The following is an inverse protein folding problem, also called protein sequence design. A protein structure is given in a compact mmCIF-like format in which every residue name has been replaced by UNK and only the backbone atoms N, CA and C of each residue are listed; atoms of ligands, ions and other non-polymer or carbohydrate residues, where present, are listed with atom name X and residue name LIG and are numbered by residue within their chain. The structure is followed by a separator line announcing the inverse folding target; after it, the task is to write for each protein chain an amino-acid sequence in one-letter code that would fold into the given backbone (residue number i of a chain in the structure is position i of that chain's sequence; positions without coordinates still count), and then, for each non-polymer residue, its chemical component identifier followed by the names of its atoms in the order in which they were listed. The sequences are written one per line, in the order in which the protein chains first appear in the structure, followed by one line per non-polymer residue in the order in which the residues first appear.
data_IF_997063719183
#
_entry.id   IF_997063719183
#
_cell.length_a   1.000
_cell.length_b   1.000
_cell.length_c   1.000
_cell.angle_alpha   90.00
_cell.angle_beta   90.00
_cell.angle_gamma   90.00
#
_symmetry.space_group_name_H-M   'P 1'
#
loop_
_entity.id
_entity.type
_entity.pdbx_description
1 polymer ?
#
# COMPACT_ATOMS: atom_id res chain seq x y z
N UNK A 1 -22.75 4.66 7.33
CA UNK A 1 -22.71 4.09 6.20
C UNK A 1 -21.38 3.60 5.63
N UNK A 2 -21.02 2.83 5.06
CA UNK A 2 -19.81 2.53 4.18
C UNK A 2 -19.35 3.35 2.94
N UNK A 3 -18.72 3.81 2.63
CA UNK A 3 -18.31 4.72 1.78
C UNK A 3 -17.56 3.79 0.75
N UNK A 4 -18.20 3.64 -0.32
CA UNK A 4 -17.23 2.64 -1.42
C UNK A 4 -16.77 3.65 -1.97
N UNK A 5 -15.77 3.06 -2.62
CA UNK A 5 -14.73 3.65 -3.77
C UNK A 5 -14.48 2.21 -4.22
N UNK A 6 -14.40 2.68 -6.35
CA UNK A 6 -14.30 1.99 -7.42
C UNK A 6 -13.04 1.61 -6.86
N UNK A 7 -12.18 2.39 -6.68
CA UNK A 7 -10.96 1.43 -6.98
C UNK A 7 -11.00 0.58 -5.70
N UNK A 8 -10.97 0.65 -4.39
CA UNK A 8 -11.22 -0.59 -3.34
C UNK A 8 -12.15 -1.85 -4.19
N UNK A 9 -13.77 -1.33 -4.09
CA UNK A 9 -14.05 -2.40 -5.02
C UNK A 9 -13.45 -3.24 -5.99
N UNK A 10 -12.93 -2.77 -6.94
CA UNK A 10 -12.35 -3.69 -7.97
C UNK A 10 -11.66 -4.77 -7.86
N UNK A 11 -10.91 -4.67 -6.44
CA UNK A 11 -10.36 -5.33 -5.74
C UNK A 11 -10.83 -6.25 -4.71
N UNK A 12 -11.93 -5.67 -4.27
CA UNK A 12 -12.79 -6.55 -3.04
C UNK A 12 -13.08 -8.26 -3.42
N UNK A 13 -12.98 -8.78 -4.75
CA UNK A 13 -12.86 -10.12 -4.75
C UNK A 13 -12.21 -10.80 -5.23
N UNK A 14 -10.89 -9.88 -5.57
CA UNK A 14 -9.61 -10.08 -6.47
C UNK A 14 -8.51 -11.30 -5.55
N UNK A 15 -8.13 -12.08 -5.32
CA UNK A 15 -6.88 -12.16 -4.62
C UNK A 15 -6.03 -11.62 -4.15
N UNK A 16 -5.15 -11.23 -3.59
CA UNK A 16 -3.99 -10.20 -3.22
C UNK A 16 -3.19 -10.92 -3.34
N UNK A 17 -2.27 -10.00 -4.12
CA UNK A 17 -1.12 -10.21 -4.28
C UNK A 17 -0.38 -10.99 -3.66
N UNK A 18 0.96 -11.72 -3.43
CA UNK A 18 1.54 -12.05 -2.87
C UNK A 18 3.06 -10.96 -2.69
N UNK A 19 3.44 -10.36 -1.59
CA UNK A 19 4.33 -9.55 -1.33
C UNK A 19 5.70 -9.88 -1.82
N UNK A 20 6.12 -9.11 -2.40
CA UNK A 20 7.14 -8.89 -3.45
C UNK A 20 8.46 -9.16 -2.03
N UNK A 21 8.72 -8.27 -1.29
CA UNK A 21 9.65 -7.98 -0.33
C UNK A 21 8.41 -8.47 1.02
N UNK A 22 8.29 -9.78 1.66
CA UNK A 22 7.75 -9.64 2.98
C UNK A 22 8.39 -9.02 3.72
N UNK A 23 7.69 -7.93 5.09
CA UNK A 23 8.49 -7.84 6.05
C UNK A 23 9.31 -6.41 5.79
N UNK A 24 9.74 -6.08 4.57
CA UNK A 24 10.53 -5.12 4.57
C UNK A 24 10.08 -3.84 2.90
N UNK A 25 10.50 -2.51 3.29
CA UNK A 25 10.71 -1.89 2.53
C UNK A 25 11.13 -1.68 0.59
N UNK A 26 10.72 -2.29 -0.30
CA UNK A 26 11.80 -2.79 -1.03
C UNK A 26 12.97 -1.14 -1.36
N UNK A 27 11.57 -0.13 -1.32
CA UNK A 27 12.11 1.33 -1.90
C UNK A 27 13.46 1.55 -1.14
N UNK A 28 13.14 1.51 0.70
CA UNK A 28 14.05 1.71 1.89
C UNK A 28 15.33 0.65 1.45
N UNK A 29 15.30 -0.08 1.55
CA UNK A 29 16.54 -1.58 1.22
C UNK A 29 17.15 -0.89 0.15
N UNK A 30 16.78 -0.64 -1.11
CA UNK A 30 17.25 0.17 -2.09
C UNK A 30 17.76 1.54 -1.76
N UNK A 31 17.46 2.80 -1.36
CA UNK A 31 18.22 3.29 -0.73
C UNK A 31 18.74 3.56 0.37
N UNK A 32 18.70 3.07 1.14
CA UNK A 32 19.45 3.13 2.10
C UNK A 32 18.51 3.60 3.62
N UNK A 33 17.51 3.53 3.62
CA UNK A 33 16.44 4.47 4.23
C UNK A 33 15.84 3.42 5.34
N UNK A 34 15.16 3.88 6.46
CA UNK A 34 14.48 3.38 7.20
C UNK A 34 12.76 3.14 7.27
N UNK A 35 12.11 2.58 7.52
CA UNK A 35 10.57 2.51 7.09
C UNK A 35 10.12 2.64 8.97
N UNK A 36 8.71 3.19 9.44
CA UNK A 36 8.01 3.17 9.88
C UNK A 36 7.17 1.72 10.24
N UNK A 37 5.69 1.91 9.25
CA UNK A 37 5.19 0.86 8.93
C UNK A 37 5.12 0.44 7.40
N UNK A 38 4.77 -0.39 7.43
CA UNK A 38 4.62 -1.09 5.87
C UNK A 38 3.52 -1.08 5.15
N UNK A 39 3.30 -0.83 3.89
CA UNK A 39 2.06 -1.25 3.02
C UNK A 39 2.44 -1.62 1.75
N UNK A 40 1.14 -2.12 1.26
CA UNK A 40 0.84 -3.46 0.19
C UNK A 40 0.48 -2.88 -0.98
N UNK A 41 0.74 -2.96 -1.95
CA UNK A 41 0.14 -2.22 -3.43
C UNK A 41 -0.63 -3.45 -3.69
N UNK A 42 -2.22 -3.65 -3.86
CA UNK A 42 -3.11 -4.47 -3.73
C UNK A 42 -3.29 -5.06 -5.65
N UNK A 43 -1.82 -3.90 -6.49
CA UNK A 43 -2.63 -4.37 -7.92
C UNK A 43 -1.29 -5.42 -8.34
N UNK A 44 -0.10 -4.68 -7.40
CA UNK A 44 1.65 -5.89 -7.72
C UNK A 44 1.95 -6.45 -6.56
N UNK A 45 1.54 -5.94 -5.56
CA UNK A 45 2.52 -6.80 -4.37
C UNK A 45 3.68 -5.92 -3.79
N UNK A 46 3.82 -5.18 -4.62
CA UNK A 46 5.02 -4.08 -4.09
C UNK A 46 4.76 -3.52 -2.84
N UNK A 47 6.20 -3.51 -1.80
CA UNK A 47 5.65 -3.20 0.01
C UNK A 47 6.68 -2.42 -0.03
N UNK A 48 6.15 -0.99 0.53
CA UNK A 48 6.57 0.18 0.21
C UNK A 48 6.15 0.62 1.73
N UNK A 49 6.63 1.95 2.71
CA UNK A 49 6.76 2.25 3.75
C UNK A 49 5.74 2.91 3.80
N UNK A 50 5.24 3.70 4.89
CA UNK A 50 3.84 4.61 4.95
C UNK A 50 4.49 5.88 5.13
N UNK A 51 3.22 6.98 5.37
CA UNK A 51 3.37 8.24 5.51
C UNK A 51 4.07 8.95 6.25
N UNK A 52 4.09 8.36 7.26
CA UNK A 52 4.68 8.42 8.57
C UNK A 52 6.56 8.41 8.52
N UNK A 53 6.96 7.48 7.13
CA UNK A 53 8.08 7.50 7.05
C UNK A 53 8.80 8.34 6.15
N UNK A 54 10.11 8.07 6.21
CA UNK A 54 11.24 9.59 5.31
C UNK A 54 10.99 9.65 4.60
N UNK A 55 10.68 8.38 3.47
CA UNK A 55 10.93 8.35 2.32
C UNK A 55 9.34 8.38 1.58
N UNK A 56 7.93 7.90 2.88
CA UNK A 56 6.93 7.55 1.69
C UNK A 56 6.78 6.80 0.30
N UNK A 57 7.82 5.72 0.61
CA UNK A 57 7.96 5.08 -0.56
C UNK A 57 6.33 4.60 -1.28
N UNK A 58 5.20 4.36 -0.12
CA UNK A 58 4.07 3.70 -0.55
C UNK A 58 3.24 5.00 -1.94
N UNK A 59 3.61 5.59 -1.05
CA UNK A 59 2.85 7.02 -1.82
C UNK A 59 3.59 7.61 -3.04
N UNK A 60 4.75 7.36 -3.19
CA UNK A 60 5.40 7.62 -4.10
C UNK A 60 5.32 6.57 -5.58
N UNK A 61 4.78 4.72 -4.77
CA UNK A 61 4.67 4.14 -5.95
C UNK A 61 3.24 4.38 -6.45
N UNK A 62 2.30 4.75 -5.43
CA UNK A 62 1.57 5.17 -6.38
C UNK A 62 1.36 6.53 -7.09
N UNK A 63 2.67 7.52 -7.23
CA UNK A 63 2.55 8.44 -8.10
C UNK A 63 3.28 8.35 -9.20
N UNK A 64 3.93 7.08 -9.25
CA UNK A 64 4.83 6.68 -10.28
C UNK A 64 3.95 5.37 -11.01
N UNK A 65 3.19 4.72 -10.53
CA UNK A 65 2.64 3.86 -11.23
C UNK A 65 1.31 3.79 -11.34
N UNK A 66 0.26 4.58 -10.44
CA UNK A 66 -0.90 4.99 -11.28
C UNK A 66 -2.04 3.84 -10.36
N UNK A 67 -1.34 3.00 -9.65
CA UNK A 67 -1.75 2.14 -8.69
C UNK A 67 -2.67 2.27 -7.92
N UNK A 68 -3.70 2.54 -7.78
CA UNK A 68 -4.70 3.55 -6.77
C UNK A 68 -4.93 2.56 -5.27
N UNK A 69 -4.58 1.90 -5.04
CA UNK A 69 -4.76 0.74 -3.65
C UNK A 69 -3.60 0.30 -2.94
N UNK A 70 -3.76 0.47 -1.70
CA UNK A 70 -2.90 -0.38 -1.03
C UNK A 70 -3.45 -0.76 0.58
N UNK A 71 -2.88 -1.92 0.85
CA UNK A 71 -3.44 -2.51 2.41
C UNK A 71 -2.32 -1.81 3.59
N UNK A 72 -2.77 -2.11 4.44
CA UNK A 72 -1.49 -2.21 5.65
C UNK A 72 -1.34 -3.61 5.71
N UNK A 73 -0.33 -4.21 5.76
CA UNK A 73 0.52 -5.12 6.07
C UNK A 73 1.40 -5.44 7.60
N UNK A 74 0.77 -4.25 8.42
CA UNK A 74 1.40 -4.32 9.79
C UNK A 74 0.60 -5.68 10.44
N UNK A 75 0.86 -6.26 11.70
CA UNK A 75 0.27 -7.22 12.59
C UNK A 75 -0.93 -6.85 12.96
N UNK A 76 -1.58 -7.35 13.09
CA UNK A 76 -3.51 -7.15 13.27
C UNK A 76 -4.03 -5.85 12.65
N UNK A 77 -3.61 -5.33 11.48
CA UNK A 77 -3.94 -4.43 10.70
C UNK A 77 -4.88 -5.28 9.54
N UNK A 78 -5.48 -4.18 9.15
CA UNK A 78 -6.12 -5.25 7.24
C UNK A 78 -6.83 -4.74 6.88
N UNK A 79 -6.65 -3.08 7.08
CA UNK A 79 -7.36 -1.78 6.55
C UNK A 79 -6.61 -1.62 5.12
N UNK A 80 -7.56 -0.87 4.33
CA UNK A 80 -7.31 -0.72 2.78
C UNK A 80 -7.18 0.82 2.65
N UNK A 81 -6.85 1.28 1.66
CA UNK A 81 -6.62 3.04 1.70
C UNK A 81 -6.68 3.19 -0.57
N UNK A 82 -7.33 3.95 -0.63
CA UNK A 82 -7.46 4.58 -1.99
C UNK A 82 -6.82 5.99 -1.80
N UNK A 83 -5.40 6.12 -2.74
CA UNK A 83 -4.76 7.26 -3.03
C UNK A 83 -5.75 7.97 -3.62
N UNK A 84 -6.40 8.01 -4.91
CA UNK A 84 -7.27 8.83 -5.47
C UNK A 84 -8.41 9.18 -4.88
N UNK A 85 -9.36 8.54 -4.30
CA UNK A 85 -10.64 9.22 -3.43
C UNK A 85 -10.36 9.28 -2.16
N UNK A 86 -9.14 8.92 -1.36
CA UNK A 86 -8.84 9.26 -0.34
C UNK A 86 -9.68 8.66 0.87
N UNK A 87 -10.24 7.13 0.74
CA UNK A 87 -10.72 6.72 1.71
C UNK A 87 -10.51 5.60 2.43
N UNK A 88 -10.46 4.92 3.08
CA UNK A 88 -10.34 3.92 3.86
C UNK A 88 -11.34 2.71 3.57
N UNK A 89 -10.69 1.67 3.31
CA UNK A 89 -12.61 0.48 3.41
C UNK A 89 -11.65 -0.84 3.80
#
# INVERSE_FOLDING_TARGET
VAQTCEHLAAFANLPEPAPITPGECEGCIREGTTWVHLRMCLACGTVSCCDSSTARHAERHFRETGHPTMRSVEPGEAWRWCYVDEVLG
#
